data_IF_754722593213
#
_entry.id   IF_754722593213
#
_cell.length_a   1.000
_cell.length_b   1.000
_cell.length_c   1.000
_cell.angle_alpha   90.00
_cell.angle_beta   90.00
_cell.angle_gamma   90.00
#
_symmetry.space_group_name_H-M   'P 1'
#
loop_
_entity.id
_entity.type
_entity.pdbx_description
1 polymer ?
#
# COMPACT_ATOMS: atom_id res chain seq x y z
N UNK A 1 -23.87 -5.39 -4.47
CA UNK A 1 -22.86 -5.08 -4.87
C UNK A 1 -21.70 -5.85 -4.15
N UNK A 2 -20.94 -6.87 -5.20
CA UNK A 2 -19.76 -7.13 -5.01
C UNK A 2 -18.30 -6.37 -4.28
N UNK A 3 -17.78 -6.42 -3.02
CA UNK A 3 -16.40 -6.02 -2.80
C UNK A 3 -15.15 -6.67 -3.57
N UNK A 4 -14.25 -6.21 -4.71
CA UNK A 4 -12.87 -6.87 -5.05
C UNK A 4 -12.18 -6.08 -4.19
N UNK A 5 -11.33 -6.92 -3.95
CA UNK A 5 -9.74 -7.26 -3.71
C UNK A 5 -8.73 -7.12 -4.18
N UNK A 6 -8.30 -6.13 -3.63
CA UNK A 6 -6.48 -5.36 -5.05
C UNK A 6 -5.28 -5.64 -3.52
N UNK A 7 -4.00 -6.00 -4.24
CA UNK A 7 -3.22 -6.24 -3.29
C UNK A 7 -1.90 -5.58 -3.77
N UNK A 8 -1.46 -4.28 -3.28
CA UNK A 8 -0.45 -3.73 -4.03
C UNK A 8 0.95 -3.94 -3.60
N UNK A 9 1.74 -4.68 -4.05
CA UNK A 9 3.08 -5.15 -3.97
C UNK A 9 4.08 -4.07 -4.73
N UNK A 10 5.45 -4.28 -4.30
CA UNK A 10 6.44 -3.69 -4.85
C UNK A 10 7.64 -3.16 -4.41
N UNK A 11 8.61 -2.85 -5.25
CA UNK A 11 10.13 -2.21 -4.51
C UNK A 11 9.53 -1.22 -3.36
N UNK A 12 10.25 -0.24 -2.38
CA UNK A 12 10.02 0.60 -1.38
C UNK A 12 10.77 2.24 -3.20
N UNK A 13 9.17 3.14 -2.58
CA UNK A 13 9.52 3.92 -3.64
C UNK A 13 8.70 4.00 -5.30
N UNK A 14 8.52 2.63 -4.94
CA UNK A 14 7.64 2.32 -6.56
C UNK A 14 6.12 3.00 -6.84
N UNK A 15 5.63 3.89 -5.69
CA UNK A 15 4.39 4.89 -5.89
C UNK A 15 3.47 3.71 -5.70
N UNK A 16 2.99 2.91 -4.92
CA UNK A 16 2.33 1.95 -4.57
C UNK A 16 1.40 2.59 -3.85
N UNK A 17 1.24 4.00 -2.90
CA UNK A 17 0.59 4.62 -1.94
C UNK A 17 -0.15 5.72 -2.94
N UNK A 18 0.57 5.90 -3.83
CA UNK A 18 -0.10 6.85 -4.87
C UNK A 18 -0.88 6.34 -6.07
N UNK A 19 -0.73 5.32 -6.10
CA UNK A 19 -1.79 4.47 -7.33
C UNK A 19 -2.74 4.38 -6.01
N UNK A 20 -3.44 4.24 -4.64
CA UNK A 20 -4.30 4.81 -4.30
C UNK A 20 -4.89 5.58 -3.88
N UNK A 21 -3.96 7.22 -3.81
CA UNK A 21 -4.17 8.32 -3.85
C UNK A 21 -5.13 8.59 -5.17
N UNK A 22 -5.00 7.99 -6.45
CA UNK A 22 -5.05 8.38 -7.82
C UNK A 22 -6.68 7.30 -7.42
N UNK A 23 -6.59 6.16 -7.33
CA UNK A 23 -8.03 5.34 -7.37
C UNK A 23 -9.02 6.37 -6.31
N UNK A 24 -8.54 6.88 -5.02
CA UNK A 24 -9.35 7.61 -4.57
C UNK A 24 -9.98 9.05 -4.55
N UNK A 25 -8.64 9.77 -5.41
CA UNK A 25 -9.29 10.97 -6.30
C UNK A 25 -9.12 11.82 -4.87
N UNK A 26 -8.71 11.44 -3.83
CA UNK A 26 -8.20 12.36 -2.61
C UNK A 26 -6.82 11.62 -1.69
N UNK A 27 -6.08 12.20 -1.08
CA UNK A 27 -4.99 11.96 -0.55
C UNK A 27 -5.72 11.14 0.72
N UNK A 28 -5.41 9.70 1.09
CA UNK A 28 -5.66 8.52 1.75
C UNK A 28 -4.52 7.98 2.23
N UNK A 29 -3.54 7.42 1.98
CA UNK A 29 -2.57 7.25 1.39
C UNK A 29 -1.64 7.96 1.93
N UNK A 30 -0.44 7.46 2.54
CA UNK A 30 0.66 8.78 3.04
C UNK A 30 2.01 7.91 1.62
N UNK A 31 2.47 8.99 1.73
CA UNK A 31 3.28 8.92 0.49
C UNK A 31 4.25 10.11 0.87
N UNK A 32 5.85 9.48 0.88
CA UNK A 32 7.01 10.85 0.86
C UNK A 32 7.64 10.63 -0.40
N UNK A 33 8.32 11.99 -0.48
CA UNK A 33 9.05 12.36 -1.48
C UNK A 33 10.66 11.78 -1.59
N UNK A 34 10.40 10.75 -0.57
CA UNK A 34 12.38 10.40 -0.25
C UNK A 34 12.01 8.66 -0.08
N UNK A 35 13.28 7.97 -0.13
CA UNK A 35 13.55 6.69 0.30
C UNK A 35 13.17 5.69 1.28
N UNK A 36 12.22 6.92 2.59
CA UNK A 36 11.99 6.51 3.91
C UNK A 36 10.99 5.99 3.69
N UNK A 37 10.65 4.39 3.75
CA UNK A 37 9.54 3.60 4.39
C UNK A 37 8.37 4.41 5.38
N UNK A 38 7.41 4.81 4.07
CA UNK A 38 6.12 5.60 4.65
C UNK A 38 5.06 4.19 5.42
N UNK A 39 5.33 3.22 5.22
CA UNK A 39 4.39 1.92 5.33
C UNK A 39 5.27 1.10 6.12
N UNK A 40 5.51 0.75 6.91
CA UNK A 40 5.93 -0.24 7.71
C UNK A 40 5.02 -1.45 7.91
N UNK A 41 3.46 -1.31 7.92
CA UNK A 41 2.95 -2.43 7.85
C UNK A 41 1.64 -2.20 6.70
N UNK A 42 0.93 -3.28 6.41
CA UNK A 42 -0.19 -3.47 5.56
C UNK A 42 -1.30 -2.66 6.01
N UNK A 43 -1.84 -1.77 5.06
CA UNK A 43 -2.94 -1.31 5.37
C UNK A 43 -4.00 -1.35 4.29
N UNK A 44 -5.20 -1.57 4.84
CA UNK A 44 -6.26 -1.48 4.29
C UNK A 44 -6.90 -0.10 3.47
N UNK A 45 -7.59 0.09 2.31
CA UNK A 45 -8.42 0.99 1.91
C UNK A 45 -9.44 0.62 0.86
N UNK A 46 -10.77 1.40 1.77
CA UNK A 46 -11.99 1.21 1.09
C UNK A 46 -11.82 2.13 0.00
N UNK A 47 -12.40 2.02 -1.78
CA UNK A 47 -11.96 2.41 -2.42
C UNK A 47 -13.41 2.42 -3.31
N UNK A 48 -14.06 3.53 -3.75
CA UNK A 48 -14.99 3.69 -4.94
C UNK A 48 -14.86 4.14 -6.08
N UNK A 49 -14.15 3.31 -7.07
CA UNK A 49 -13.65 3.53 -8.39
C UNK A 49 -14.48 3.17 -9.82
N UNK A 50 -14.99 3.37 -10.87
CA UNK A 50 -15.18 3.31 -11.75
C UNK A 50 -16.50 2.32 -11.82
N UNK A 51 -17.70 2.93 -10.56
CA UNK A 51 -18.57 2.10 -10.43
C UNK A 51 -18.62 0.90 -9.36
N UNK A 52 -17.56 0.66 -9.49
CA UNK A 52 -16.95 -0.85 -8.13
C UNK A 52 -16.89 0.06 -6.77
N UNK A 53 -16.86 -1.15 -5.89
CA UNK A 53 -16.50 -0.96 -4.51
C UNK A 53 -14.77 -1.64 -4.12
N UNK A 54 -13.78 -1.38 -3.88
CA UNK A 54 -12.50 -1.82 -3.46
C UNK A 54 -12.23 -1.69 -2.32
N UNK A 55 -11.60 -2.99 -1.62
CA UNK A 55 -10.45 -2.85 -0.45
C UNK A 55 -9.21 -2.95 -1.67
N UNK A 56 -8.52 -2.02 -1.14
CA UNK A 56 -7.04 -1.93 -1.56
C UNK A 56 -6.12 -2.04 -0.44
N UNK A 57 -4.94 -3.07 -0.52
CA UNK A 57 -4.60 -3.39 0.62
C UNK A 57 -2.83 -2.81 0.12
N UNK A 58 -2.46 -1.68 0.61
CA UNK A 58 -1.11 -0.82 0.79
C UNK A 58 -0.06 -2.14 1.41
N UNK A 59 0.95 -2.50 1.05
CA UNK A 59 2.62 -3.25 1.72
C UNK A 59 3.23 -2.51 1.62
N UNK A 60 3.85 -2.92 2.14
CA UNK A 60 5.41 -2.78 2.55
C UNK A 60 6.46 -2.71 1.37
N UNK A 61 7.57 -1.82 1.19
CA UNK A 61 8.34 -2.02 0.09
C UNK A 61 8.78 -3.14 0.00
N UNK A 62 9.79 -4.01 -0.76
CA UNK A 62 10.28 -5.01 -1.04
C UNK A 62 11.77 -3.85 -1.39
N UNK A 63 12.75 -4.37 -0.85
CA UNK A 63 14.19 -4.15 -0.40
C UNK A 63 14.62 -2.67 0.07
N UNK A 64 13.85 -2.79 1.28
CA UNK A 64 14.59 -1.93 2.33
C UNK A 64 15.15 -1.98 2.75
N UNK A 65 16.30 -0.85 2.60
CA UNK A 65 18.25 -1.68 2.42
C UNK A 65 18.42 -1.13 4.21
N UNK A 66 17.13 -1.36 5.20
CA UNK A 66 17.06 -1.20 6.78
C UNK A 66 16.47 -2.15 7.11
N UNK A 67 15.62 -3.05 6.12
CA UNK A 67 14.49 -4.28 6.97
C UNK A 67 15.62 -5.86 7.25
N UNK A 68 15.33 -6.90 7.44
CA UNK A 68 15.67 -8.06 7.49
C UNK A 68 14.48 -9.03 6.82
N UNK A 69 14.76 -10.41 6.33
CA UNK A 69 14.07 -10.90 6.54
C UNK A 69 12.59 -10.66 7.30
N UNK A 70 12.58 -10.87 8.58
CA UNK A 70 11.77 -10.76 9.78
C UNK A 70 10.90 -9.84 9.61
N UNK A 71 11.37 -9.13 9.96
CA UNK A 71 10.87 -7.01 9.93
C UNK A 71 9.97 -7.54 8.59
N UNK A 72 10.22 -8.21 7.48
CA UNK A 72 9.34 -8.44 6.42
C UNK A 72 7.66 -9.46 6.59
N UNK A 73 8.53 -10.29 7.61
CA UNK A 73 7.33 -11.07 8.09
C UNK A 73 5.98 -10.77 9.23
N UNK A 74 6.89 -10.06 10.31
CA UNK A 74 5.93 -9.33 10.82
C UNK A 74 4.94 -8.15 9.99
N UNK A 75 5.56 -7.94 9.22
CA UNK A 75 4.47 -6.41 8.55
C UNK A 75 3.83 -7.08 7.35
N UNK A 76 3.45 -8.47 7.42
CA UNK A 76 2.45 -9.48 6.81
C UNK A 76 1.99 -10.05 7.45
N UNK A 77 1.88 -10.48 8.91
CA UNK A 77 1.45 -11.10 9.53
C UNK A 77 0.40 -10.18 11.00
N UNK A 78 0.58 -8.99 10.87
CA UNK A 78 0.08 -8.11 11.80
C UNK A 78 -1.40 -7.92 11.17
#
# INVERSE_FOLDING_TARGET
MSTKNIALFGQSGAGKSSVINLMAGEEIAKTSSGADSCTMHWKEHHIAFGGYNYKVFDTIGVEEPQLGIKEYLEAIEA
#
